data_IF_792143430428
#
_entry.id   IF_792143430428
#
_cell.length_a   1.000
_cell.length_b   1.000
_cell.length_c   1.000
_cell.angle_alpha   90.00
_cell.angle_beta   90.00
_cell.angle_gamma   90.00
#
_symmetry.space_group_name_H-M   'P 1'
#
loop_
_entity.id
_entity.type
_entity.pdbx_description
1 polymer ?
#
# COMPACT_ATOMS: atom_id res chain seq x y z
N UNK A 1 -52.72 -1.08 29.36
CA UNK A 1 -52.89 -2.00 30.03
C UNK A 1 -52.54 -3.84 29.25
N UNK A 2 -51.64 -4.30 29.61
CA UNK A 2 -51.77 -5.47 29.73
C UNK A 2 -51.16 -6.10 28.11
N UNK A 3 -49.73 -6.89 28.57
CA UNK A 3 -49.44 -8.25 27.63
C UNK A 3 -49.56 -8.94 28.78
N UNK A 4 -50.14 -10.41 28.29
CA UNK A 4 -48.99 -11.48 28.20
C UNK A 4 -48.20 -12.23 27.69
N UNK A 5 -47.58 -12.44 26.97
CA UNK A 5 -46.40 -13.87 27.58
C UNK A 5 -47.19 -15.00 27.11
N UNK A 6 -46.12 -16.04 26.76
CA UNK A 6 -45.05 -17.14 27.25
C UNK A 6 -44.82 -17.76 25.51
N UNK A 7 -43.76 -17.99 25.44
CA UNK A 7 -42.73 -19.35 25.71
C UNK A 7 -43.03 -20.73 25.02
N UNK A 8 -42.24 -21.37 24.39
CA UNK A 8 -41.01 -21.78 24.57
C UNK A 8 -40.36 -22.56 23.36
N UNK A 9 -38.87 -22.51 23.92
CA UNK A 9 -37.79 -23.25 22.31
C UNK A 9 -38.53 -24.36 22.16
N UNK A 10 -37.64 -24.27 20.64
CA UNK A 10 -36.83 -25.96 20.44
C UNK A 10 -35.12 -25.36 19.59
N UNK A 11 -34.31 -25.81 20.26
CA UNK A 11 -33.11 -25.63 19.38
C UNK A 11 -32.75 -26.88 18.46
N UNK A 12 -32.44 -26.81 17.11
CA UNK A 12 -31.12 -27.14 16.46
C UNK A 12 -30.69 -26.91 15.15
N UNK A 13 -29.72 -26.13 15.04
CA UNK A 13 -28.73 -26.70 14.12
C UNK A 13 -28.85 -27.22 13.03
N UNK A 14 -28.68 -26.65 11.24
CA UNK A 14 -27.49 -27.38 10.54
C UNK A 14 -27.43 -26.15 9.49
N UNK A 15 -25.93 -25.55 9.13
CA UNK A 15 -25.79 -25.03 8.09
C UNK A 15 -25.60 -25.83 6.57
N UNK A 16 -26.12 -25.45 5.56
CA UNK A 16 -25.04 -24.85 4.23
C UNK A 16 -25.18 -24.03 3.67
N UNK A 17 -24.31 -23.65 2.40
CA UNK A 17 -24.45 -23.42 1.44
C UNK A 17 -24.96 -21.52 1.16
N UNK A 18 -24.34 -20.43 1.91
CA UNK A 18 -24.20 -19.32 0.81
C UNK A 18 -22.69 -19.20 0.49
N UNK A 19 -22.48 -19.60 -0.42
CA UNK A 19 -21.05 -19.24 -1.32
C UNK A 19 -21.34 -18.80 -2.54
N UNK A 20 -21.94 -17.78 -2.47
CA UNK A 20 -21.36 -16.13 -3.42
C UNK A 20 -21.35 -14.50 -2.42
N UNK A 21 -20.35 -13.95 -2.80
CA UNK A 21 -20.11 -13.24 -1.84
C UNK A 21 -19.08 -12.82 -0.83
N UNK A 22 -18.31 -13.81 -0.98
CA UNK A 22 -16.97 -12.99 0.16
C UNK A 22 -15.31 -13.18 -0.67
N UNK A 23 -15.32 -12.42 -1.78
CA UNK A 23 -13.99 -11.76 -2.25
C UNK A 23 -13.65 -10.37 -1.73
N UNK A 24 -13.72 -10.58 -0.11
CA UNK A 24 -13.12 -9.91 0.57
C UNK A 24 -11.96 -9.43 0.59
N UNK A 25 -11.11 -8.89 0.18
CA UNK A 25 -10.05 -8.23 0.66
C UNK A 25 -9.06 -8.55 1.64
N UNK A 26 -8.60 -9.72 1.61
CA UNK A 26 -7.98 -10.27 2.74
C UNK A 26 -6.30 -10.16 2.39
N UNK A 27 -5.65 -9.62 2.58
CA UNK A 27 -4.22 -9.49 2.75
C UNK A 27 -4.01 -8.16 2.21
N UNK A 28 -4.53 -6.95 2.85
CA UNK A 28 -3.60 -5.61 3.49
C UNK A 28 -2.94 -5.53 4.32
N UNK A 29 -1.73 -5.87 4.57
CA UNK A 29 -1.00 -6.12 5.69
C UNK A 29 -1.67 -4.83 6.84
N UNK A 30 -0.93 -5.47 8.08
CA UNK A 30 -1.44 -4.97 9.57
C UNK A 30 -0.56 -3.47 8.84
N UNK A 31 0.42 -3.58 8.51
CA UNK A 31 0.79 -2.32 8.08
C UNK A 31 0.75 -1.04 7.32
N UNK A 32 -0.22 -1.63 6.05
CA UNK A 32 -1.32 -0.74 5.46
C UNK A 32 -2.26 0.07 6.15
N UNK A 33 -3.31 -0.62 7.31
CA UNK A 33 -4.10 -0.67 8.05
C UNK A 33 -3.77 0.31 8.89
N UNK A 34 -2.33 0.58 9.29
CA UNK A 34 -1.80 1.51 10.85
C UNK A 34 -1.94 2.90 9.82
N UNK A 35 -1.51 2.91 8.83
CA UNK A 35 -1.64 4.12 7.97
C UNK A 35 -3.01 4.63 8.15
N UNK A 36 -2.70 6.33 8.14
CA UNK A 36 -4.23 7.17 8.59
C UNK A 36 -4.82 6.92 6.73
N UNK A 37 -5.74 7.35 6.70
CA UNK A 37 -6.91 6.85 5.15
C UNK A 37 -6.22 7.63 4.14
N UNK A 38 -5.72 9.21 4.41
CA UNK A 38 -5.17 10.04 3.14
C UNK A 38 -3.94 9.18 2.92
N UNK A 39 -3.15 8.33 3.76
CA UNK A 39 -1.96 7.34 3.19
C UNK A 39 -2.23 6.49 2.35
N UNK A 40 -3.50 5.70 3.08
CA UNK A 40 -3.93 4.54 2.25
C UNK A 40 -4.41 4.64 0.78
N UNK A 41 -5.13 5.99 0.77
CA UNK A 41 -5.55 6.45 -0.68
C UNK A 41 -4.41 6.75 -1.66
N UNK A 42 -3.03 7.78 -0.98
CA UNK A 42 -2.11 7.60 -2.01
C UNK A 42 -1.57 6.13 -2.27
N UNK A 43 -1.44 4.97 -1.61
CA UNK A 43 -0.96 3.94 -1.97
C UNK A 43 -2.02 3.18 -3.43
N UNK A 44 -3.53 3.28 -3.24
CA UNK A 44 -4.62 2.91 -3.28
C UNK A 44 -4.47 3.42 -4.91
N UNK A 45 -4.22 4.67 -5.19
CA UNK A 45 -3.97 5.43 -6.51
C UNK A 45 -3.02 5.03 -7.06
N UNK A 46 -1.81 5.04 -6.46
CA UNK A 46 -0.79 4.63 -7.26
C UNK A 46 0.19 3.21 -7.63
N UNK A 47 -0.89 2.14 -6.61
CA UNK A 47 -0.84 1.07 -6.95
C UNK A 47 -1.70 0.33 -8.27
N UNK A 48 -2.34 1.12 -8.54
CA UNK A 48 -3.60 0.99 -9.83
C UNK A 48 -3.12 1.57 -10.96
N UNK A 49 -1.95 2.02 -11.04
CA UNK A 49 -1.41 2.78 -12.19
C UNK A 49 -0.97 1.56 -13.28
N UNK A 50 -1.21 1.15 -13.85
CA UNK A 50 -0.67 -0.25 -15.04
C UNK A 50 1.01 0.57 -15.69
N UNK A 51 0.95 1.76 -15.62
CA UNK A 51 1.93 2.52 -16.20
C UNK A 51 3.61 1.49 -14.91
N UNK A 52 3.88 0.77 -15.67
CA UNK A 52 4.87 -0.31 -14.87
C UNK A 52 6.24 0.53 -15.45
N UNK A 53 5.90 1.66 -15.47
CA UNK A 53 7.75 2.13 -16.57
C UNK A 53 8.56 2.51 -15.61
N UNK A 54 10.24 1.85 -16.07
CA UNK A 54 10.53 1.90 -15.00
C UNK A 54 11.77 3.29 -15.21
N UNK A 55 12.29 3.93 -14.36
CA UNK A 55 12.93 4.86 -14.52
C UNK A 55 14.60 4.90 -13.83
N UNK A 56 15.76 4.96 -14.70
CA UNK A 56 16.87 4.95 -14.02
C UNK A 56 17.32 5.69 -12.68
N UNK A 57 19.01 5.28 -11.64
CA UNK A 57 19.07 6.05 -10.85
C UNK A 57 19.03 7.34 -11.22
N UNK A 58 19.62 8.15 -12.06
CA UNK A 58 19.53 9.73 -12.33
C UNK A 58 18.55 10.14 -12.47
N UNK A 59 17.69 9.70 -13.49
CA UNK A 59 16.20 10.30 -13.68
C UNK A 59 15.55 10.07 -12.21
N UNK A 60 15.75 8.61 -11.47
CA UNK A 60 14.65 9.19 -10.15
C UNK A 60 15.02 9.92 -9.20
N UNK A 61 16.39 10.25 -8.93
CA UNK A 61 17.36 11.22 -8.48
C UNK A 61 16.83 12.59 -8.87
N UNK A 62 16.59 13.14 -10.22
CA UNK A 62 16.12 14.05 -10.66
C UNK A 62 14.70 13.92 -10.23
N UNK A 63 14.25 13.53 -10.78
CA UNK A 63 12.27 13.37 -10.43
C UNK A 63 11.87 13.64 -8.74
N UNK A 64 13.11 13.11 -7.83
CA UNK A 64 12.71 12.84 -6.23
C UNK A 64 13.78 14.37 -5.99
N UNK A 65 14.11 15.24 -7.00
CA UNK A 65 14.55 16.58 -6.61
C UNK A 65 15.36 16.46 -5.46
N UNK A 66 16.58 15.61 -5.45
CA UNK A 66 17.70 14.93 -4.91
C UNK A 66 18.79 14.72 -5.20
N UNK A 67 20.14 14.60 -4.62
CA UNK A 67 21.37 14.03 -5.25
C UNK A 67 21.51 12.40 -5.39
N UNK A 68 22.20 11.82 -6.06
CA UNK A 68 21.96 10.57 -6.50
C UNK A 68 22.52 9.37 -5.26
N UNK A 69 23.53 10.18 -4.49
CA UNK A 69 24.08 9.88 -3.38
C UNK A 69 23.08 9.95 -2.07
N UNK A 70 22.55 10.98 -2.12
CA UNK A 70 21.12 10.66 -1.10
C UNK A 70 20.21 9.87 -1.33
N UNK A 71 19.96 9.88 -3.26
CA UNK A 71 18.35 8.84 -2.94
C UNK A 71 19.43 7.57 -2.63
N UNK A 72 20.40 6.91 -2.96
CA UNK A 72 21.12 5.54 -1.89
C UNK A 72 21.28 5.37 -0.53
N UNK A 73 21.07 7.11 -0.34
CA UNK A 73 21.09 6.76 1.60
C UNK A 73 19.43 6.65 1.80
N UNK A 74 18.75 7.20 1.45
CA UNK A 74 17.31 7.04 2.14
C UNK A 74 16.63 5.75 1.13
N UNK A 75 17.22 5.31 0.09
CA UNK A 75 17.04 3.61 0.05
C UNK A 75 17.65 2.55 1.27
N UNK A 76 19.15 3.01 1.80
CA UNK A 76 19.13 2.36 2.82
C UNK A 76 19.01 2.32 4.37
N UNK A 77 18.05 3.49 4.22
CA UNK A 77 17.41 3.93 5.32
C UNK A 77 16.29 3.70 5.50
N UNK A 78 15.51 3.08 4.07
CA UNK A 78 14.13 1.98 3.99
C UNK A 78 12.94 3.27 3.85
N UNK A 79 13.39 4.85 3.97
CA UNK A 79 12.59 5.47 3.62
C UNK A 79 12.47 5.97 1.85
N UNK A 80 13.00 4.87 0.86
CA UNK A 80 12.89 4.78 -0.55
C UNK A 80 12.73 3.44 -0.84
N UNK A 81 11.73 3.79 -1.86
CA UNK A 81 11.74 1.80 -2.49
C UNK A 81 12.92 1.39 -2.66
N UNK A 82 13.07 0.03 -2.82
CA UNK A 82 14.41 -0.68 -3.26
C UNK A 82 14.47 -0.23 -4.92
N UNK A 83 15.21 -0.31 -5.30
CA UNK A 83 15.33 -0.60 -6.90
C UNK A 83 15.39 -1.72 -7.15
N UNK A 84 14.52 -1.80 -8.80
CA UNK A 84 14.11 -3.28 -9.37
C UNK A 84 16.26 -3.44 -10.08
N UNK A 85 16.19 -4.70 -10.42
CA UNK A 85 17.35 -4.72 -11.13
C UNK A 85 17.03 -5.51 -12.41
N UNK A 86 17.83 -4.43 -13.40
CA UNK A 86 17.37 -4.83 -14.56
C UNK A 86 18.41 -5.05 -15.52
N UNK A 87 19.40 -5.22 -14.78
CA UNK A 87 20.96 -6.06 -15.50
C UNK A 87 21.76 -5.66 -14.42
N UNK A 88 22.96 -6.69 -14.37
CA UNK A 88 24.03 -7.06 -13.54
C UNK A 88 24.44 -5.33 -12.74
N UNK A 89 24.66 -4.45 -13.75
CA UNK A 89 25.02 -3.09 -13.52
C UNK A 89 23.91 -2.15 -13.35
N UNK A 90 22.55 -2.61 -13.71
CA UNK A 90 21.62 -0.84 -13.91
C UNK A 90 20.24 -1.71 -13.03
N UNK A 91 20.24 -0.65 -12.35
CA UNK A 91 18.63 -0.42 -11.48
C UNK A 91 17.79 0.38 -11.79
N UNK A 92 16.60 0.06 -11.78
CA UNK A 92 15.62 1.38 -11.71
C UNK A 92 14.17 1.27 -10.62
N UNK A 93 13.77 2.37 -10.69
CA UNK A 93 12.38 2.26 -10.06
C UNK A 93 11.19 2.64 -10.97
N UNK A 94 10.36 1.74 -9.69
CA UNK A 94 8.76 2.11 -11.00
C UNK A 94 8.58 3.63 -10.49
N UNK A 95 8.21 4.24 -11.64
CA UNK A 95 7.79 5.91 -11.66
C UNK A 95 6.64 5.70 -10.70
N UNK A 96 5.70 5.29 -10.94
CA UNK A 96 4.66 5.49 -9.88
C UNK A 96 4.65 5.13 -8.46
N UNK A 97 5.70 4.45 -8.02
CA UNK A 97 6.26 4.20 -6.85
C UNK A 97 7.08 5.59 -6.01
N UNK A 98 7.69 6.05 -6.95
CA UNK A 98 8.33 7.24 -6.94
C UNK A 98 7.36 8.72 -6.45
N UNK A 99 6.54 8.70 -7.59
CA UNK A 99 5.18 9.01 -7.17
C UNK A 99 4.66 9.42 -5.89
N UNK A 100 4.00 8.09 -5.75
CA UNK A 100 3.72 7.81 -4.26
C UNK A 100 4.47 8.50 -3.37
N UNK A 101 5.71 8.19 -3.14
CA UNK A 101 6.71 8.61 -1.80
C UNK A 101 6.90 10.33 -2.44
N UNK A 102 6.84 11.18 -3.59
CA UNK A 102 6.94 12.20 -3.57
C UNK A 102 5.31 12.99 -2.78
N UNK A 103 4.00 11.84 -3.24
CA UNK A 103 2.96 12.80 -3.02
C UNK A 103 2.76 12.60 -1.23
N UNK A 104 3.50 11.44 -0.49
CA UNK A 104 3.29 11.50 0.95
C UNK A 104 3.99 12.27 1.45
N UNK A 105 5.67 12.77 1.32
CA UNK A 105 6.06 13.65 1.95
C UNK A 105 5.54 14.93 1.37
N UNK A 106 5.15 15.56 0.56
CA UNK A 106 4.06 16.50 0.54
C UNK A 106 2.88 16.81 1.35
N UNK A 107 2.12 15.83 1.59
CA UNK A 107 0.84 15.53 2.84
C UNK A 107 1.98 15.79 4.27
N UNK A 108 3.05 15.05 4.31
CA UNK A 108 3.49 15.15 5.77
C UNK A 108 4.27 16.85 5.65
N UNK A 109 4.17 17.41 4.98
CA UNK A 109 4.74 18.68 5.02
C UNK A 109 3.55 19.73 4.89
N UNK A 110 2.14 19.51 4.95
CA UNK A 110 1.23 20.18 5.22
C UNK A 110 0.18 19.89 6.23
N UNK A 111 -0.12 18.77 6.35
CA UNK A 111 -0.60 18.14 7.51
C UNK A 111 -0.19 18.02 8.46
N UNK A 112 0.44 19.06 9.32
CA UNK A 112 0.50 19.13 10.81
C UNK A 112 0.64 18.63 11.91
N UNK A 113 -0.83 17.76 11.38
CA UNK A 113 -0.92 16.91 12.85
C UNK A 113 -0.84 15.11 12.49
N UNK A 114 -0.57 14.62 11.49
CA UNK A 114 0.01 12.99 11.33
C UNK A 114 1.14 12.69 10.89
N UNK A 115 1.94 12.38 11.73
CA UNK A 115 3.55 12.44 11.85
C UNK A 115 3.27 10.52 11.51
N UNK A 116 3.84 10.64 9.95
CA UNK A 116 4.00 9.34 9.63
C UNK A 116 5.35 8.77 9.50
N UNK A 117 5.55 7.42 9.78
CA UNK A 117 6.93 6.87 9.33
C UNK A 117 6.88 6.79 8.17
N UNK A 118 7.70 7.20 7.05
CA UNK A 118 8.03 7.06 5.94
C UNK A 118 8.53 5.70 5.56
N UNK A 119 8.94 4.86 6.42
CA UNK A 119 9.56 3.33 6.22
C UNK A 119 8.19 2.18 6.24
N UNK A 120 7.19 3.02 7.39
CA UNK A 120 6.11 2.35 7.52
C UNK A 120 5.05 2.23 6.15
N UNK A 121 5.19 3.79 5.66
CA UNK A 121 4.60 3.93 4.04
C UNK A 121 5.34 3.01 2.93
N UNK A 122 6.25 3.01 3.02
CA UNK A 122 7.06 2.96 1.91
C UNK A 122 6.92 0.65 1.74
N UNK A 123 6.77 0.54 3.30
CA UNK A 123 6.83 -1.05 2.84
C UNK A 123 5.50 -1.27 2.78
N UNK A 124 4.59 -0.83 3.07
CA UNK A 124 2.74 -0.87 2.40
C UNK A 124 2.79 -0.49 1.27
N UNK A 125 3.75 0.35 0.49
CA UNK A 125 3.47 0.69 -1.04
C UNK A 125 3.80 -0.74 -1.63
N UNK A 126 5.08 -0.96 -1.44
CA UNK A 126 5.63 -2.85 -1.88
C UNK A 126 4.52 -3.33 -1.61
N UNK A 127 4.23 -3.97 -0.56
CA UNK A 127 3.16 -4.87 -0.05
C UNK A 127 1.76 -4.57 -1.06
N UNK A 128 1.58 -3.63 -1.31
CA UNK A 128 0.44 -3.08 -2.56
C UNK A 128 1.01 -3.61 -3.76
N UNK A 129 2.30 -3.23 -4.16
CA UNK A 129 2.50 -3.07 -5.67
C UNK A 129 3.06 -4.74 -6.02
N UNK A 130 3.39 -5.45 -4.88
CA UNK A 130 4.06 -6.53 -5.30
C UNK A 130 2.28 -7.93 -5.44
N UNK A 131 1.43 -7.52 -5.00
CA UNK A 131 0.20 -8.69 -4.86
C UNK A 131 -0.41 -8.41 -6.08
N UNK A 132 -0.40 -7.29 -7.09
CA UNK A 132 -1.11 -7.05 -8.21
C UNK A 132 -0.41 -8.00 -8.86
N UNK A 133 0.88 -9.04 -8.93
CA UNK A 133 1.67 -9.92 -9.91
C UNK A 133 0.91 -10.87 -9.70
N UNK A 134 -0.07 -11.09 -8.87
CA UNK A 134 -0.54 -12.55 -8.55
C UNK A 134 -1.68 -13.12 -9.51
N UNK A 135 -2.21 -12.34 -9.98
CA UNK A 135 -3.39 -12.65 -10.77
C UNK A 135 -3.47 -12.86 -12.29
N UNK A 136 -2.53 -13.24 -12.76
CA UNK A 136 -2.30 -14.14 -14.23
C UNK A 136 -1.80 -15.59 -13.83
N UNK A 137 -2.95 -16.59 -13.94
CA UNK A 137 -2.98 -18.27 -13.86
C UNK A 137 -3.87 -18.08 -14.98
#
# INVERSE_FOLDING_TARGET
MQHPTRSVSAVTVNNVAAEAGKIEHKLLSDSFRKLPPIYQDVIRRHSRRDERSAIDAPKTAEKAGIGVSTLWREVALKRFVPPIRLSERRVAWLAHEVDAILEAKHLMSRVSGQKIDLRDFVSALIEASTHCSDSIG
#
